data_IF_520775540465
#
_entry.id   IF_520775540465
#
_cell.length_a   1.000
_cell.length_b   1.000
_cell.length_c   1.000
_cell.angle_alpha   90.00
_cell.angle_beta   90.00
_cell.angle_gamma   90.00
#
_symmetry.space_group_name_H-M   'P 1'
#
loop_
_entity.id
_entity.type
_entity.pdbx_description
1 polymer ?
#
# COMPACT_ATOMS: atom_id res chain seq x y z
N UNK A 1 39.06 -12.46 20.61
CA UNK A 1 37.89 -11.43 21.11
C UNK A 1 36.67 -12.40 20.88
N UNK A 2 36.17 -13.31 21.61
CA UNK A 2 34.90 -13.48 21.75
C UNK A 2 33.82 -12.04 22.45
N UNK A 3 33.15 -11.77 22.02
CA UNK A 3 31.58 -11.02 22.28
C UNK A 3 31.01 -11.75 22.97
N UNK A 4 30.90 -12.14 24.11
CA UNK A 4 29.92 -12.56 25.30
C UNK A 4 28.87 -11.42 24.96
N UNK A 5 27.80 -12.13 24.54
CA UNK A 5 26.26 -11.34 24.65
C UNK A 5 25.54 -11.92 25.78
N UNK A 6 25.68 -10.82 26.61
CA UNK A 6 25.04 -10.87 27.99
C UNK A 6 23.85 -10.61 28.58
N UNK A 7 23.16 -11.27 27.86
CA UNK A 7 21.10 -10.81 27.69
C UNK A 7 20.60 -11.63 28.63
N UNK A 8 20.12 -11.18 29.45
CA UNK A 8 18.59 -12.18 30.07
C UNK A 8 18.08 -13.17 29.89
N UNK A 9 18.31 -14.11 30.57
CA UNK A 9 17.04 -15.34 29.72
C UNK A 9 15.67 -15.90 30.08
N UNK A 10 15.11 -14.34 30.29
CA UNK A 10 13.84 -14.01 30.41
C UNK A 10 13.46 -13.72 28.85
N UNK A 11 14.41 -12.67 28.44
CA UNK A 11 14.19 -11.78 27.28
C UNK A 11 13.31 -12.86 25.66
N UNK A 12 14.09 -14.27 25.62
CA UNK A 12 13.66 -15.57 24.72
C UNK A 12 12.35 -15.48 25.56
N UNK A 13 12.37 -15.90 26.40
CA UNK A 13 10.93 -16.82 27.05
C UNK A 13 9.26 -16.13 26.66
N UNK A 14 9.67 -14.19 26.22
CA UNK A 14 8.52 -13.50 26.06
C UNK A 14 8.35 -13.47 24.46
N UNK A 15 9.50 -13.98 23.36
CA UNK A 15 9.43 -14.61 22.10
C UNK A 15 9.27 -15.74 21.80
N UNK A 16 9.39 -16.72 22.56
CA UNK A 16 8.92 -18.29 22.39
C UNK A 16 7.85 -18.42 21.83
N UNK A 17 6.71 -18.10 22.20
CA UNK A 17 5.13 -18.41 21.34
C UNK A 17 5.56 -17.68 20.17
N UNK A 18 5.69 -16.55 19.57
CA UNK A 18 5.70 -15.50 18.40
C UNK A 18 7.24 -16.70 17.61
N UNK A 19 8.04 -17.24 18.33
CA UNK A 19 8.62 -18.14 17.28
C UNK A 19 9.02 -19.30 16.80
N UNK A 20 7.75 -20.25 17.74
CA UNK A 20 6.98 -21.33 17.57
C UNK A 20 5.96 -21.28 16.42
N UNK A 21 5.51 -19.90 16.38
CA UNK A 21 4.53 -19.53 15.47
C UNK A 21 4.75 -19.87 14.43
N UNK A 22 6.04 -18.71 14.34
CA UNK A 22 6.45 -18.13 13.19
C UNK A 22 7.69 -19.57 12.02
N UNK A 23 7.90 -20.83 13.50
CA UNK A 23 8.48 -22.07 12.79
C UNK A 23 7.45 -22.55 11.90
N UNK A 24 6.23 -22.93 12.84
CA UNK A 24 5.28 -23.65 12.47
C UNK A 24 5.03 -23.08 10.84
N UNK A 25 4.31 -21.41 10.83
CA UNK A 25 4.09 -21.22 9.48
C UNK A 25 4.90 -21.52 8.05
N UNK A 26 6.45 -21.31 8.88
CA UNK A 26 7.78 -21.38 7.67
C UNK A 26 7.79 -23.10 7.41
N UNK A 27 7.24 -24.36 8.11
CA UNK A 27 7.27 -25.71 8.20
C UNK A 27 5.94 -25.90 7.32
N UNK A 28 4.77 -25.20 7.21
CA UNK A 28 3.53 -25.76 6.18
C UNK A 28 3.70 -24.63 5.25
N UNK A 29 4.88 -23.72 5.41
CA UNK A 29 4.85 -23.38 3.81
C UNK A 29 3.86 -22.31 3.61
N UNK A 30 3.28 -21.80 4.67
CA UNK A 30 2.12 -21.28 4.72
C UNK A 30 2.33 -19.18 4.89
N UNK A 31 3.75 -19.12 5.39
CA UNK A 31 4.47 -17.56 6.23
C UNK A 31 3.80 -17.08 5.03
N UNK A 32 2.88 -15.77 5.12
CA UNK A 32 2.68 -15.05 4.50
C UNK A 32 3.96 -14.04 4.04
N UNK A 33 3.74 -13.16 2.68
CA UNK A 33 4.54 -12.81 2.75
C UNK A 33 6.19 -12.40 2.86
N UNK A 34 6.66 -13.90 2.60
CA UNK A 34 7.95 -14.37 3.15
C UNK A 34 8.80 -13.75 2.01
N UNK A 35 8.30 -13.65 0.40
CA UNK A 35 9.03 -13.10 -0.47
C UNK A 35 9.41 -11.73 -0.10
N UNK A 36 8.53 -11.03 0.33
CA UNK A 36 8.62 -9.50 0.52
C UNK A 36 9.51 -8.83 1.86
N UNK A 37 9.18 -9.87 2.86
CA UNK A 37 9.41 -9.33 3.76
C UNK A 37 10.78 -9.97 4.12
N UNK A 38 11.04 -11.39 3.94
CA UNK A 38 12.25 -11.77 4.19
C UNK A 38 12.99 -12.10 3.79
N UNK A 39 13.11 -12.37 2.17
CA UNK A 39 13.53 -12.39 0.50
C UNK A 39 14.11 -11.06 0.46
N UNK A 40 13.47 -9.61 0.70
CA UNK A 40 12.99 -8.36 -0.35
C UNK A 40 13.38 -8.65 -1.73
N UNK A 41 12.16 -9.56 -2.27
CA UNK A 41 11.70 -10.02 -3.89
C UNK A 41 10.71 -8.94 -4.12
N UNK A 42 11.13 -8.43 -5.39
CA UNK A 42 10.03 -7.48 -5.59
C UNK A 42 8.56 -8.64 -6.42
N UNK A 43 7.56 -8.35 -5.73
CA UNK A 43 6.25 -9.19 -5.48
C UNK A 43 5.43 -8.48 -6.71
N UNK A 44 4.47 -9.16 -7.56
CA UNK A 44 3.39 -8.86 -8.44
C UNK A 44 2.50 -7.52 -7.83
N UNK A 45 2.09 -6.41 -8.20
CA UNK A 45 1.36 -5.25 -7.56
C UNK A 45 -0.22 -6.33 -6.64
N UNK A 46 -1.06 -5.95 -5.72
CA UNK A 46 -2.32 -6.23 -5.37
C UNK A 46 -3.03 -5.90 -6.74
N UNK A 47 -4.00 -7.65 -6.72
CA UNK A 47 -5.00 -7.58 -7.78
C UNK A 47 -5.58 -6.69 -8.24
N UNK A 48 -5.93 -5.83 -7.06
CA UNK A 48 -7.16 -4.60 -7.23
C UNK A 48 -6.96 -3.86 -7.94
N UNK A 49 -5.21 -3.48 -7.57
CA UNK A 49 -4.91 -2.36 -8.51
C UNK A 49 -4.53 -2.15 -9.71
N UNK A 50 -4.60 -3.82 -10.22
CA UNK A 50 -4.46 -4.09 -12.01
C UNK A 50 -5.87 -4.34 -12.08
N UNK A 51 -6.70 -5.03 -11.79
CA UNK A 51 -7.81 -5.39 -12.27
C UNK A 51 -8.57 -3.75 -12.54
N UNK A 52 -9.28 -4.02 -14.26
CA UNK A 52 -9.41 -2.89 -15.46
C UNK A 52 -11.35 -2.62 -14.10
N UNK A 53 -12.24 -3.79 -13.91
CA UNK A 53 -13.54 -2.92 -13.77
C UNK A 53 -12.72 -2.60 -12.15
N UNK A 54 -12.05 -2.37 -11.29
CA UNK A 54 -11.96 -2.29 -10.42
C UNK A 54 -12.38 -0.57 -10.30
N UNK A 55 -13.24 -0.46 -9.60
CA UNK A 55 -13.79 1.35 -9.44
C UNK A 55 -12.77 2.00 -8.49
N UNK A 56 -12.67 3.06 -8.35
CA UNK A 56 -11.55 3.78 -7.45
C UNK A 56 -12.22 5.40 -7.85
N UNK A 57 -12.46 5.99 -6.08
CA UNK A 57 -12.57 7.35 -6.09
C UNK A 57 -11.44 8.09 -5.84
N UNK A 58 -10.85 8.68 -7.16
CA UNK A 58 -9.57 9.67 -6.97
C UNK A 58 -9.61 10.90 -6.73
N UNK A 59 -11.07 11.28 -6.35
CA UNK A 59 -11.10 12.58 -5.38
C UNK A 59 -10.46 13.25 -4.10
N UNK A 60 -10.59 11.53 -3.60
CA UNK A 60 -10.04 11.09 -2.38
C UNK A 60 -8.27 12.27 -1.97
N UNK A 61 -7.35 12.04 -3.17
CA UNK A 61 -6.11 12.51 -3.71
C UNK A 61 -6.10 13.47 -4.95
N UNK A 62 -7.17 13.63 -5.74
CA UNK A 62 -6.75 14.85 -6.83
C UNK A 62 -8.25 15.85 -6.64
N UNK A 63 -7.80 17.23 -6.44
CA UNK A 63 -9.01 17.82 -6.41
C UNK A 63 -9.07 18.24 -8.14
N UNK A 64 -10.40 17.19 -8.88
CA UNK A 64 -10.54 17.67 -10.12
C UNK A 64 -10.97 18.98 -10.10
N UNK A 65 -10.42 19.58 -11.21
CA UNK A 65 -11.02 20.88 -11.85
C UNK A 65 -12.58 20.54 -12.20
N UNK A 66 -13.41 21.10 -12.34
CA UNK A 66 -15.23 20.90 -12.48
C UNK A 66 -14.84 20.95 -14.52
N UNK A 67 -13.81 20.24 -14.91
CA UNK A 67 -14.30 19.48 -16.18
C UNK A 67 -15.45 18.41 -16.71
N UNK A 68 -16.73 18.68 -16.85
CA UNK A 68 -17.28 17.55 -17.17
C UNK A 68 -17.24 16.55 -17.48
N UNK A 69 -15.69 16.43 -17.92
CA UNK A 69 -15.15 15.11 -19.03
C UNK A 69 -13.77 14.68 -18.41
N UNK A 70 -13.58 14.44 -16.95
CA UNK A 70 -12.71 13.74 -16.54
C UNK A 70 -12.55 12.51 -17.11
N UNK A 71 -12.63 11.91 -18.36
CA UNK A 71 -12.77 10.90 -19.64
C UNK A 71 -11.57 10.58 -19.22
N UNK A 72 -10.62 9.10 -18.77
CA UNK A 72 -9.94 8.47 -19.37
C UNK A 72 -9.76 8.60 -20.71
N UNK A 73 -9.00 8.36 -21.08
CA UNK A 73 -9.13 8.45 -22.40
C UNK A 73 -9.97 7.08 -23.22
N UNK A 74 -11.01 7.65 -23.97
CA UNK A 74 -11.63 6.29 -25.00
C UNK A 74 -11.36 5.46 -24.15
N UNK A 75 -12.78 4.96 -22.75
CA UNK A 75 -13.58 3.73 -22.92
C UNK A 75 -12.71 2.30 -22.61
N UNK A 76 -11.45 2.66 -22.52
CA UNK A 76 -10.52 1.58 -22.08
C UNK A 76 -10.65 1.77 -20.54
N UNK A 77 -11.09 0.82 -19.80
CA UNK A 77 -10.89 0.13 -18.54
C UNK A 77 -9.52 -0.01 -18.19
N UNK A 78 -9.14 1.43 -17.88
CA UNK A 78 -7.65 1.54 -17.19
C UNK A 78 -8.03 0.92 -15.80
N UNK A 79 -6.91 0.20 -15.48
CA UNK A 79 -6.54 -0.47 -14.49
C UNK A 79 -6.00 0.53 -12.64
N UNK A 80 -6.76 0.45 -11.32
CA UNK A 80 -6.48 1.76 -10.32
C UNK A 80 -4.90 2.44 -10.65
N UNK A 81 -4.36 1.38 -11.04
CA UNK A 81 -2.39 1.85 -11.26
C UNK A 81 -2.30 2.67 -12.41
N UNK A 82 -2.97 2.46 -13.62
CA UNK A 82 -2.96 3.06 -14.72
C UNK A 82 -3.60 4.22 -14.74
N UNK A 83 -4.72 4.47 -13.90
CA UNK A 83 -5.56 5.66 -13.69
C UNK A 83 -4.78 6.61 -12.89
N UNK A 84 -4.06 5.93 -11.71
CA UNK A 84 -3.64 6.82 -11.07
C UNK A 84 -2.23 7.34 -11.99
N UNK A 85 -1.29 7.01 -12.60
CA UNK A 85 -0.41 7.26 -13.69
C UNK A 85 -0.82 8.38 -14.66
N UNK A 86 -2.02 8.13 -15.03
CA UNK A 86 -2.27 9.25 -15.60
C UNK A 86 -2.78 10.61 -15.18
N UNK A 87 -3.50 10.61 -14.20
CA UNK A 87 -3.87 11.30 -13.23
C UNK A 87 -2.12 12.74 -12.75
N UNK A 88 -1.39 11.68 -12.66
CA UNK A 88 -0.40 12.08 -12.09
C UNK A 88 0.54 13.29 -12.99
N UNK A 89 0.63 12.63 -14.35
CA UNK A 89 1.17 12.66 -15.55
C UNK A 89 0.34 14.67 -16.49
N UNK A 90 -0.98 13.93 -15.96
CA UNK A 90 -1.96 15.64 -16.20
C UNK A 90 -2.16 16.61 -15.40
N UNK A 91 -1.30 16.14 -14.05
CA UNK A 91 -0.84 17.25 -12.78
C UNK A 91 -0.70 18.70 -13.33
N UNK A 92 -0.19 18.82 -14.64
CA UNK A 92 0.89 19.89 -15.45
C UNK A 92 -0.37 20.64 -15.79
N UNK A 93 -1.67 20.54 -16.21
CA UNK A 93 -2.83 21.37 -16.35
C UNK A 93 -4.09 21.37 -15.66
N UNK A 94 -4.36 19.85 -15.59
CA UNK A 94 -6.29 19.56 -15.00
C UNK A 94 -6.64 18.77 -13.68
N UNK A 95 -5.24 18.56 -13.18
CA UNK A 95 -5.51 17.74 -11.41
C UNK A 95 -4.68 18.77 -10.43
N UNK A 96 -5.24 19.06 -9.59
CA UNK A 96 -4.15 19.29 -8.70
C UNK A 96 -4.77 18.19 -7.34
N UNK A 97 -3.07 17.67 -7.52
CA UNK A 97 -2.97 16.54 -6.06
C UNK A 97 -3.34 17.69 -4.87
N UNK A 98 -3.80 16.61 -3.78
CA UNK A 98 -4.11 17.88 -2.41
C UNK A 98 -2.54 17.09 -1.84
N UNK A 99 -1.97 16.27 -2.53
CA UNK A 99 -0.64 15.60 -1.60
C UNK A 99 0.55 16.11 -2.18
N UNK A 100 1.55 16.32 -2.11
CA UNK A 100 2.78 16.72 -2.02
C UNK A 100 3.66 15.51 -2.57
N UNK A 101 4.76 15.90 -3.09
CA UNK A 101 5.50 14.91 -4.32
C UNK A 101 6.17 13.58 -3.59
N UNK A 102 6.09 13.90 -2.30
CA UNK A 102 6.92 12.55 -1.19
C UNK A 102 5.48 11.77 -1.29
N UNK A 103 4.60 12.17 -0.62
CA UNK A 103 2.96 11.23 -0.51
C UNK A 103 2.60 11.07 -1.64
N UNK A 104 2.55 11.27 -2.52
CA UNK A 104 2.52 10.86 -4.38
C UNK A 104 3.38 9.58 -4.15
N UNK A 105 4.22 9.67 -4.08
CA UNK A 105 5.06 8.73 -4.73
C UNK A 105 5.14 7.55 -3.29
N UNK A 106 4.58 7.69 -2.03
CA UNK A 106 3.91 6.90 -1.32
C UNK A 106 2.96 6.17 -1.35
N UNK A 107 1.67 7.08 -2.24
CA UNK A 107 0.30 5.94 -2.95
C UNK A 107 0.97 5.14 -4.30
N UNK A 108 1.66 6.02 -5.12
CA UNK A 108 2.57 4.95 -5.98
C UNK A 108 2.56 3.51 -5.47
N UNK A 109 4.11 3.94 -4.62
CA UNK A 109 4.50 2.90 -4.10
C UNK A 109 3.41 1.87 -3.29
N UNK A 110 2.25 2.18 -2.54
CA UNK A 110 1.07 1.44 -2.21
C UNK A 110 0.60 0.64 -3.48
N UNK A 111 0.46 1.25 -4.49
CA UNK A 111 -0.42 0.75 -5.42
C UNK A 111 0.62 -0.13 -6.22
N UNK A 112 1.92 0.10 -6.28
CA UNK A 112 2.78 -0.59 -7.04
C UNK A 112 3.53 -2.39 -6.37
N UNK A 113 3.27 -2.04 -4.89
CA UNK A 113 3.60 -3.28 -3.73
C UNK A 113 2.60 -3.83 -3.15
N UNK A 114 2.49 -5.13 -2.94
CA UNK A 114 2.31 -5.66 -1.64
C UNK A 114 2.37 -5.42 -0.28
N UNK A 115 3.37 -5.32 -0.09
CA UNK A 115 3.78 -4.57 1.06
C UNK A 115 4.93 -3.29 0.44
N UNK A 116 4.40 -2.19 1.26
CA UNK A 116 4.77 -0.54 1.27
C UNK A 116 5.15 -0.34 2.64
N UNK A 117 6.15 0.51 2.95
CA UNK A 117 6.72 0.78 3.99
C UNK A 117 6.81 2.68 3.78
N UNK A 118 6.06 3.03 4.39
CA UNK A 118 5.78 4.81 4.70
C UNK A 118 6.24 5.72 5.93
N UNK A 119 7.72 6.39 6.18
CA UNK A 119 8.20 6.63 6.72
C UNK A 119 8.20 8.31 6.84
N UNK A 120 8.04 8.88 7.78
CA UNK A 120 8.40 10.45 7.40
C UNK A 120 8.52 10.97 9.03
N UNK A 121 9.39 12.03 9.48
CA UNK A 121 9.49 12.31 10.72
C UNK A 121 8.02 12.82 11.38
N UNK A 122 8.42 13.21 12.59
CA UNK A 122 7.04 13.82 13.44
C UNK A 122 6.40 14.98 12.32
N UNK A 123 5.38 15.18 12.04
CA UNK A 123 4.59 16.10 11.38
C UNK A 123 4.57 16.45 9.90
N UNK A 124 4.94 14.98 9.03
CA UNK A 124 4.71 14.74 8.00
C UNK A 124 3.42 14.44 7.48
N UNK A 125 2.88 14.34 8.46
CA UNK A 125 1.33 14.29 7.62
C UNK A 125 1.11 12.66 7.25
N UNK A 126 1.43 11.82 8.05
CA UNK A 126 1.62 10.38 7.76
C UNK A 126 0.02 9.30 8.77
N UNK A 127 -0.25 10.45 8.93
CA UNK A 127 -1.73 9.73 9.21
C UNK A 127 -2.67 10.82 8.43
N UNK A 128 -2.62 11.63 8.05
CA UNK A 128 -3.15 12.38 7.11
C UNK A 128 -3.49 11.44 5.66
N UNK A 129 -2.14 10.76 5.27
CA UNK A 129 -1.90 10.12 4.24
C UNK A 129 -2.46 8.79 4.18
N UNK A 130 -2.31 8.33 5.51
CA UNK A 130 -2.96 6.68 5.87
C UNK A 130 -4.60 6.88 5.84
N UNK A 131 -5.04 8.33 6.01
CA UNK A 131 -6.51 8.43 5.70
C UNK A 131 -6.92 8.23 4.44
N UNK A 132 -5.95 8.72 3.68
CA UNK A 132 -6.23 8.76 2.19
C UNK A 132 -6.19 7.45 1.40
N UNK A 133 -5.25 6.50 2.02
CA UNK A 133 -5.13 5.28 1.68
C UNK A 133 -5.98 4.60 1.97
N UNK A 134 -6.62 4.73 3.21
CA UNK A 134 -7.90 3.72 3.91
C UNK A 134 -8.70 4.21 3.35
N UNK A 135 -9.19 5.42 2.71
CA UNK A 135 -10.74 6.13 1.68
C UNK A 135 -10.29 5.45 0.59
N UNK A 136 -9.20 5.71 0.26
CA UNK A 136 -9.07 4.98 -1.15
C UNK A 136 -9.38 3.53 -1.39
N UNK A 137 -8.58 2.64 -0.30
CA UNK A 137 -9.06 1.12 -0.44
C UNK A 137 -10.93 0.54 -0.21
N UNK A 138 -11.35 1.48 0.61
CA UNK A 138 -12.93 1.83 1.12
C UNK A 138 -13.47 1.71 -0.18
N UNK A 139 -13.39 2.87 -1.07
CA UNK A 139 -13.53 3.37 -2.55
C UNK A 139 -13.80 2.39 -3.22
N UNK A 140 -12.54 1.41 -3.11
CA UNK A 140 -12.43 0.03 -4.20
C UNK A 140 -13.38 -1.34 -3.33
N UNK A 141 -14.24 -0.72 -2.58
CA UNK A 141 -14.63 -1.81 -1.46
C UNK A 141 -13.96 -3.42 -1.52
N UNK A 142 -12.85 -3.09 -1.31
CA UNK A 142 -11.65 -4.35 -1.12
C UNK A 142 -12.38 -4.77 0.41
N UNK A 143 -12.86 -4.83 1.51
CA UNK A 143 -13.12 -5.47 2.28
C UNK A 143 -14.31 -6.66 1.58
N UNK A 144 -15.11 -5.91 1.08
CA UNK A 144 -15.99 -6.96 0.43
C UNK A 144 -15.72 -7.92 -0.57
N UNK A 145 -14.85 -7.52 -1.57
CA UNK A 145 -13.89 -8.39 -2.86
C UNK A 145 -13.44 -9.20 -2.14
N UNK A 146 -12.86 -8.95 -0.58
CA UNK A 146 -11.32 -10.18 -0.18
C UNK A 146 -11.95 -10.99 1.21
N UNK A 147 -13.27 -10.47 1.36
CA UNK A 147 -13.70 -11.28 2.73
C UNK A 147 -13.27 -11.13 3.90
N UNK A 148 -12.54 -10.06 4.02
CA UNK A 148 -11.24 -9.71 5.49
C UNK A 148 -11.67 -7.72 5.55
N UNK A 149 -11.07 -8.00 6.71
CA UNK A 149 -11.02 -7.00 7.50
C UNK A 149 -9.73 -5.57 6.77
N UNK A 150 -9.74 -4.54 6.86
CA UNK A 150 -8.96 -3.37 6.79
C UNK A 150 -8.52 -3.35 8.30
N UNK A 151 -7.10 -3.68 8.53
CA UNK A 151 -6.67 -3.59 10.00
C UNK A 151 -5.90 -2.14 9.91
#
# INVERSE_FOLDING_TARGET
>A
NHALMAESPTFYRAFGPCMDSLREMHEKGNMPLKDEVVFARKSDPPLYTHDKEQKCDWSIIFKTPTVPNLAFPNDRQLSPIEQFKYLQQETSGTSESILDETQMLAIENFLENRVSLIQGPPGTGKSFLGTKILRLMLSMEIPKRFDGPIL
#
